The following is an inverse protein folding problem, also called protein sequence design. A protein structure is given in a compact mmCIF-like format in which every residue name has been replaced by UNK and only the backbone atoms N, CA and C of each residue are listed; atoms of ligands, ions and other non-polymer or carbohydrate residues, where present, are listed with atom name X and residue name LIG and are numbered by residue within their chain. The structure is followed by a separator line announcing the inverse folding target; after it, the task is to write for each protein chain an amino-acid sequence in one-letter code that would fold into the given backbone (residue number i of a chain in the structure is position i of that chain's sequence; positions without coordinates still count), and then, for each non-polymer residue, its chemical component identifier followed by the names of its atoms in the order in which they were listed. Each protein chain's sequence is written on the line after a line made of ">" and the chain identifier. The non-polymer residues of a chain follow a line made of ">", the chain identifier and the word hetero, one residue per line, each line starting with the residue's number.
data_IF_907848449786
#
_entry.id   IF_907848449786
#
_cell.length_a   1.000
_cell.length_b   1.000
_cell.length_c   1.000
_cell.angle_alpha   90.00
_cell.angle_beta   90.00
_cell.angle_gamma   90.00
#
_symmetry.space_group_name_H-M   'P 1'
#
loop_
_entity.id
_entity.type
_entity.pdbx_description
1 polymer ?
#
# COMPACT_ATOMS: atom_id res chain seq x y z
N UNK A 1 10.32 -19.77 -48.28
CA UNK A 1 9.37 -20.45 -47.72
C UNK A 1 10.07 -20.52 -46.14
N UNK A 2 10.28 -19.38 -45.44
CA UNK A 2 10.84 -18.60 -44.12
C UNK A 2 10.47 -18.82 -42.65
N UNK A 3 10.54 -20.12 -42.50
CA UNK A 3 9.96 -20.10 -40.61
C UNK A 3 10.46 -19.64 -39.88
N UNK A 4 9.94 -18.48 -39.51
CA UNK A 4 10.19 -17.51 -38.25
C UNK A 4 10.05 -18.67 -36.97
N UNK A 5 11.36 -19.11 -36.64
CA UNK A 5 11.62 -19.73 -35.06
C UNK A 5 10.83 -18.40 -34.42
N UNK A 6 9.51 -18.65 -33.14
CA UNK A 6 9.47 -17.80 -32.49
C UNK A 6 10.34 -18.84 -31.50
N UNK A 7 11.30 -17.75 -30.80
CA UNK A 7 11.76 -18.21 -29.17
C UNK A 7 10.83 -18.04 -28.73
N UNK A 8 10.96 -19.41 -27.48
CA UNK A 8 10.25 -19.97 -26.78
C UNK A 8 11.10 -18.90 -25.53
N UNK A 9 9.70 -17.83 -24.92
CA UNK A 9 10.36 -17.08 -24.10
C UNK A 9 10.20 -18.18 -22.68
N UNK A 10 11.61 -18.95 -22.10
CA UNK A 10 11.95 -19.49 -21.15
C UNK A 10 11.26 -19.11 -20.04
N UNK A 11 10.31 -19.59 -19.24
CA UNK A 11 9.73 -19.15 -18.12
C UNK A 11 10.83 -19.21 -17.05
N UNK A 12 11.01 -18.43 -16.10
CA UNK A 12 11.72 -17.55 -15.57
C UNK A 12 12.07 -18.95 -14.33
N UNK A 13 12.95 -19.27 -13.78
CA UNK A 13 13.78 -20.19 -13.38
C UNK A 13 13.18 -19.26 -11.48
N UNK A 14 12.29 -20.41 -11.25
CA UNK A 14 11.68 -19.53 -9.92
C UNK A 14 12.83 -20.35 -8.50
N UNK A 15 13.45 -19.74 -7.83
CA UNK A 15 14.23 -19.97 -6.51
C UNK A 15 13.52 -19.62 -5.15
N UNK A 16 12.91 -20.32 -4.26
CA UNK A 16 12.65 -20.03 -2.71
C UNK A 16 14.11 -19.72 -2.05
N UNK A 17 13.96 -18.22 -2.07
CA UNK A 17 15.57 -18.07 -0.64
C UNK A 17 14.95 -17.97 0.35
N UNK A 18 13.93 -18.25 0.58
CA UNK A 18 13.42 -18.31 2.47
C UNK A 18 11.64 -18.61 2.30
N UNK A 19 11.49 -19.42 3.73
CA UNK A 19 10.25 -19.83 4.47
C UNK A 19 10.77 -20.17 5.70
N UNK A 20 9.39 -19.17 6.24
CA UNK A 20 9.32 -18.23 7.63
C UNK A 20 8.14 -18.73 7.84
N UNK A 21 7.51 -19.08 8.88
CA UNK A 21 6.03 -18.98 9.97
C UNK A 21 5.89 -18.38 11.03
N UNK A 22 5.02 -17.66 11.00
CA UNK A 22 4.97 -16.57 12.37
C UNK A 22 3.96 -17.21 12.72
N UNK A 23 2.72 -16.32 14.01
CA UNK A 23 1.68 -16.06 14.30
C UNK A 23 0.47 -15.38 13.30
N UNK A 24 1.57 -14.76 12.51
CA UNK A 24 0.64 -13.12 11.20
C UNK A 24 0.58 -14.48 9.88
N UNK A 25 1.49 -14.54 9.17
CA UNK A 25 2.15 -15.24 8.16
C UNK A 25 2.92 -16.45 7.94
N UNK A 26 2.49 -17.16 6.28
CA UNK A 26 3.57 -18.37 6.78
C UNK A 26 3.94 -17.70 5.27
N UNK A 27 5.66 -16.78 5.29
CA UNK A 27 6.35 -16.20 4.82
C UNK A 27 7.09 -16.82 3.72
N UNK A 28 6.83 -16.28 2.11
CA UNK A 28 8.10 -16.68 1.25
C UNK A 28 8.84 -15.84 0.40
N UNK A 29 9.78 -15.86 0.36
CA UNK A 29 10.95 -15.01 -0.48
C UNK A 29 10.96 -15.45 -1.73
N UNK A 30 11.24 -15.25 -2.81
CA UNK A 30 11.20 -15.79 -4.20
C UNK A 30 12.27 -14.96 -4.82
N UNK A 31 12.99 -15.50 -5.97
CA UNK A 31 13.62 -15.03 -6.92
C UNK A 31 12.95 -15.91 -8.23
N UNK A 32 12.23 -14.98 -8.71
CA UNK A 32 11.64 -15.27 -10.57
C UNK A 32 12.27 -14.29 -11.34
N UNK A 33 13.65 -14.86 -12.29
CA UNK A 33 14.59 -13.97 -13.02
C UNK A 33 15.03 -12.72 -11.81
N UNK A 34 14.76 -11.48 -12.82
CA UNK A 34 15.24 -10.46 -12.10
C UNK A 34 14.32 -9.90 -10.73
N UNK A 35 12.93 -10.08 -10.92
CA UNK A 35 12.11 -9.80 -9.71
C UNK A 35 12.41 -10.66 -8.58
N UNK A 36 12.39 -9.55 -6.87
CA UNK A 36 12.36 -10.48 -6.27
C UNK A 36 11.28 -10.39 -5.23
N UNK A 37 10.52 -11.09 -4.53
CA UNK A 37 8.88 -11.02 -4.30
C UNK A 37 9.03 -11.90 -2.84
N UNK A 38 8.01 -10.72 -2.02
CA UNK A 38 7.55 -11.67 -0.78
C UNK A 38 5.77 -12.11 -1.15
N UNK A 39 5.75 -13.16 -0.59
CA UNK A 39 4.61 -13.73 -1.02
C UNK A 39 4.55 -14.33 0.60
N UNK A 40 3.13 -14.10 1.27
CA UNK A 40 2.36 -14.32 1.69
C UNK A 40 1.69 -15.81 1.77
N UNK A 41 1.45 -17.07 2.58
CA UNK A 41 0.41 -17.91 2.06
C UNK A 41 -1.03 -17.62 3.41
N UNK A 42 -1.99 -17.85 3.23
CA UNK A 42 -3.24 -18.01 4.18
C UNK A 42 -4.07 -18.67 3.61
N UNK A 43 -5.34 -19.56 4.18
CA UNK A 43 -5.58 -20.29 3.73
C UNK A 43 -5.93 -21.39 2.70
N UNK A 44 -4.69 -21.56 1.92
CA UNK A 44 -4.38 -22.38 1.04
C UNK A 44 -4.12 -21.75 -0.02
N UNK A 45 -3.93 -20.61 -0.06
CA UNK A 45 -3.89 -19.20 -1.39
C UNK A 45 -2.23 -18.48 -0.91
N UNK A 46 -1.44 -17.80 -2.16
CA UNK A 46 -0.43 -17.15 -1.85
C UNK A 46 -0.86 -15.94 -2.48
N UNK A 47 -0.54 -14.68 -1.64
CA UNK A 47 -0.75 -13.26 -1.67
C UNK A 47 0.91 -12.40 -1.92
N UNK A 48 1.16 -12.21 -3.46
CA UNK A 48 1.94 -11.29 -3.33
C UNK A 48 1.76 -9.79 -2.55
N UNK A 49 2.94 -9.49 -1.73
CA UNK A 49 2.68 -8.43 -1.01
C UNK A 49 3.74 -7.54 -1.35
N UNK A 50 5.21 -7.81 -1.77
CA UNK A 50 6.50 -7.02 -2.22
C UNK A 50 6.57 -7.48 -3.35
N UNK A 51 7.33 -6.80 -4.87
CA UNK A 51 8.43 -6.78 -5.79
C UNK A 51 9.08 -6.03 -5.65
N UNK A 52 10.54 -6.54 -6.13
CA UNK A 52 11.35 -5.36 -6.36
C UNK A 52 12.30 -5.61 -7.30
N UNK A 53 12.63 -5.03 -8.22
CA UNK A 53 13.75 -5.41 -9.83
C UNK A 53 14.92 -5.61 -9.31
N UNK A 54 15.65 -6.45 -9.06
CA UNK A 54 17.15 -6.86 -8.48
C UNK A 54 18.09 -6.18 -9.23
N UNK A 55 17.47 -5.42 -10.85
CA UNK A 55 18.71 -4.83 -11.76
C UNK A 55 17.95 -3.31 -11.75
N UNK A 56 17.13 -2.94 -10.96
CA UNK A 56 17.22 -1.26 -10.35
C UNK A 56 16.32 -0.54 -11.54
N UNK A 57 16.00 -1.49 -12.47
CA UNK A 57 15.62 -0.82 -13.52
C UNK A 57 13.97 -0.15 -13.05
N UNK A 58 13.35 -1.06 -12.70
CA UNK A 58 11.73 -0.72 -11.89
C UNK A 58 11.58 -0.63 -10.14
N UNK A 59 12.13 0.30 -9.89
CA UNK A 59 11.84 0.11 -8.02
C UNK A 59 11.01 0.04 -7.54
N UNK A 60 9.76 0.46 -8.51
CA UNK A 60 8.44 -0.08 -8.15
C UNK A 60 7.75 -0.42 -9.26
N UNK A 61 8.04 -1.76 -8.34
CA UNK A 61 7.57 -3.18 -9.39
C UNK A 61 6.04 -3.28 -9.54
N UNK A 62 5.30 -2.80 -8.42
CA UNK A 62 3.65 -3.27 -8.06
C UNK A 62 3.34 -2.15 -8.24
N UNK A 63 2.01 -2.46 -9.31
CA UNK A 63 0.78 -1.07 -10.09
C UNK A 63 0.42 -0.25 -8.50
N UNK A 64 -0.09 -0.81 -7.48
CA UNK A 64 -0.13 0.14 -6.06
C UNK A 64 0.95 0.96 -5.57
N UNK A 65 1.94 0.28 -5.76
CA UNK A 65 3.26 1.09 -5.30
C UNK A 65 3.77 2.50 -5.90
N UNK A 66 3.49 2.34 -7.02
CA UNK A 66 3.55 3.57 -8.50
C UNK A 66 2.22 4.48 -7.97
N UNK A 67 1.33 3.74 -7.34
CA UNK A 67 -0.25 4.79 -7.57
C UNK A 67 -0.28 5.80 -6.25
N UNK A 68 0.19 5.14 -5.08
CA UNK A 68 0.42 5.39 -4.05
C UNK A 68 0.97 6.79 -4.17
N UNK A 69 1.92 7.10 -4.39
CA UNK A 69 2.76 7.77 -4.80
C UNK A 69 2.18 9.48 -5.06
N UNK A 70 0.48 9.10 -5.82
CA UNK A 70 -0.12 10.38 -6.05
C UNK A 70 -0.55 11.00 -4.74
N UNK A 71 0.20 10.54 -3.36
CA UNK A 71 0.07 11.59 -1.76
C UNK A 71 0.83 12.63 -2.71
N UNK A 72 2.22 12.62 -2.90
CA UNK A 72 3.03 13.49 -2.97
C UNK A 72 2.58 14.52 -4.13
N UNK A 73 1.35 14.66 -4.48
CA UNK A 73 0.77 15.72 -5.38
C UNK A 73 0.07 16.47 -5.15
N UNK A 74 -0.76 16.22 -3.32
CA UNK A 74 -1.09 16.92 -2.17
C UNK A 74 -0.19 17.09 -0.72
N UNK A 75 1.27 16.68 -1.00
CA UNK A 75 2.22 16.58 -0.02
C UNK A 75 3.73 16.67 -0.96
N UNK A 76 4.10 17.83 -1.80
CA UNK A 76 4.99 17.66 -2.66
C UNK A 76 6.42 17.64 -1.49
N UNK A 77 6.20 18.17 -0.50
CA UNK A 77 7.33 18.56 0.03
C UNK A 77 7.68 17.70 1.86
N UNK A 78 7.03 16.41 1.71
CA UNK A 78 6.89 15.86 2.85
C UNK A 78 8.13 15.76 3.70
N UNK A 79 8.06 16.36 5.12
CA UNK A 79 9.36 16.62 6.08
C UNK A 79 9.27 15.06 6.84
N UNK A 80 8.23 14.62 7.57
CA UNK A 80 7.93 13.25 8.30
C UNK A 80 6.85 12.35 7.78
N UNK A 81 6.93 10.90 7.87
CA UNK A 81 6.24 10.01 7.06
C UNK A 81 6.15 9.16 7.80
N UNK A 82 4.81 8.44 8.00
CA UNK A 82 4.93 7.20 8.84
C UNK A 82 4.00 6.30 7.51
N UNK A 83 4.64 4.85 8.03
CA UNK A 83 4.27 4.01 7.14
C UNK A 83 3.65 2.44 7.93
N UNK A 84 2.43 1.94 7.43
CA UNK A 84 2.01 1.15 8.55
C UNK A 84 1.86 0.26 7.63
N UNK A 85 2.46 -0.52 7.59
CA UNK A 85 2.91 -1.87 7.11
C UNK A 85 3.80 -2.10 6.00
N UNK A 86 5.06 -2.64 6.06
CA UNK A 86 6.19 -2.40 4.84
C UNK A 86 6.34 -3.50 4.03
N UNK A 87 5.86 -4.75 3.95
CA UNK A 87 6.08 -5.73 3.07
C UNK A 87 7.85 -5.72 2.58
N UNK A 88 8.09 -5.51 1.63
CA UNK A 88 9.62 -5.95 1.11
C UNK A 88 9.92 -4.43 1.13
N UNK A 89 9.27 -3.27 1.97
CA UNK A 89 10.03 -2.31 2.23
C UNK A 89 10.39 -1.41 0.30
N UNK A 90 9.53 -1.72 -0.59
CA UNK A 90 10.24 -1.15 -2.16
C UNK A 90 9.74 0.36 -2.15
N UNK A 91 8.48 0.81 -1.12
CA UNK A 91 8.28 2.03 -1.16
C UNK A 91 9.14 3.19 -0.45
N UNK A 92 9.50 2.46 0.84
CA UNK A 92 10.09 3.32 1.35
C UNK A 92 11.69 3.44 1.53
N UNK A 93 12.06 2.21 0.61
CA UNK A 93 13.81 2.05 -0.32
C UNK A 93 13.63 3.57 -1.13
N UNK A 94 12.70 3.24 -1.92
CA UNK A 94 12.59 4.38 -3.11
C UNK A 94 12.89 6.05 -2.34
N UNK A 95 11.61 5.98 -1.56
CA UNK A 95 11.37 7.65 -1.14
C UNK A 95 12.53 7.80 -0.14
N UNK A 96 13.28 6.72 0.13
CA UNK A 96 14.50 7.54 1.55
C UNK A 96 15.83 7.49 0.08
N UNK A 97 15.75 7.13 -0.64
CA UNK A 97 17.14 7.65 -1.71
C UNK A 97 16.28 8.72 -2.64
N UNK A 98 14.90 8.95 -2.93
CA UNK A 98 14.50 10.07 -3.83
C UNK A 98 14.47 10.98 -2.57
N UNK A 99 13.52 11.22 -1.44
CA UNK A 99 14.26 12.15 -0.22
C UNK A 99 14.67 11.99 0.86
N UNK A 100 16.13 12.37 0.63
CA UNK A 100 16.91 11.46 1.70
C UNK A 100 16.46 12.34 2.95
N UNK A 101 15.77 13.84 3.03
CA UNK A 101 15.51 14.39 4.30
C UNK A 101 14.70 14.25 4.63
N UNK A 102 13.76 13.21 3.79
CA UNK A 102 12.67 12.59 4.70
C UNK A 102 12.65 12.36 5.78
N UNK A 103 12.35 12.12 7.00
CA UNK A 103 12.02 11.30 8.48
C UNK A 103 11.23 10.15 8.12
N UNK A 104 10.93 8.77 7.92
CA UNK A 104 10.60 7.66 7.48
C UNK A 104 10.13 6.63 8.71
N UNK A 105 8.82 6.72 9.83
CA UNK A 105 9.21 5.99 10.29
C UNK A 105 7.70 5.01 9.96
N UNK A 106 8.54 3.64 10.14
CA UNK A 106 8.18 2.50 9.35
C UNK A 106 7.36 1.31 10.61
N UNK A 107 6.05 1.24 10.67
CA UNK A 107 5.25 -0.09 11.27
C UNK A 107 4.73 -0.88 10.80
N UNK A 108 5.46 -2.34 11.78
CA UNK A 108 5.38 -3.47 10.77
C UNK A 108 5.10 -4.43 12.37
N UNK A 109 4.05 -5.23 12.22
CA UNK A 109 3.85 -6.15 13.23
C UNK A 109 4.00 -7.48 13.32
N UNK A 110 4.65 -8.02 11.76
CA UNK A 110 6.03 -9.16 11.83
C UNK A 110 7.12 -8.87 12.06
N UNK A 111 8.08 -8.91 12.88
CA UNK A 111 9.29 -9.39 13.16
C UNK A 111 10.14 -10.14 12.36
N UNK A 112 9.50 -10.99 11.58
CA UNK A 112 9.94 -11.33 10.37
C UNK A 112 9.78 -10.98 9.08
N UNK A 113 8.82 -10.33 8.83
CA UNK A 113 9.01 -9.61 7.58
C UNK A 113 10.25 -8.57 8.11
N UNK A 114 10.36 -8.03 8.75
CA UNK A 114 11.44 -7.21 9.47
C UNK A 114 12.64 -8.02 9.06
N UNK A 115 12.75 -8.79 9.51
CA UNK A 115 13.88 -9.47 9.00
C UNK A 115 14.17 -9.65 7.65
N UNK A 116 13.30 -10.20 6.79
CA UNK A 116 13.81 -10.60 5.39
C UNK A 116 13.58 -9.66 4.61
N UNK A 117 12.69 -8.45 4.95
CA UNK A 117 12.85 -7.27 4.40
C UNK A 117 14.52 -6.92 4.17
N UNK A 118 14.73 -6.51 5.79
CA UNK A 118 16.57 -6.42 5.81
C UNK A 118 17.11 -7.26 5.08
N UNK A 119 16.95 -8.39 5.08
CA UNK A 119 18.36 -9.87 4.29
C UNK A 119 18.04 -9.59 2.71
N UNK A 120 16.74 -9.56 2.52
CA UNK A 120 16.69 -10.01 0.59
C UNK A 120 15.86 -8.55 0.22
N UNK A 121 15.70 -7.59 0.41
CA UNK A 121 14.86 -6.49 0.12
C UNK A 121 15.98 -5.61 0.23
N UNK A 122 17.07 -5.00 1.03
CA UNK A 122 17.50 -4.12 0.64
C UNK A 122 17.48 -2.95 1.94
N UNK A 123 16.69 -3.32 2.27
CA UNK A 123 15.81 -2.16 3.86
C UNK A 123 17.00 -1.92 4.52
N UNK A 124 17.10 -0.31 4.70
CA UNK A 124 17.76 0.14 5.67
C UNK A 124 17.59 0.94 6.66
N UNK A 125 17.89 0.65 7.78
CA UNK A 125 17.36 1.25 8.81
C UNK A 125 18.55 2.79 9.35
N UNK A 126 18.35 3.98 9.52
CA UNK A 126 19.08 5.07 9.35
C UNK A 126 18.72 6.00 10.82
N UNK A 127 19.09 7.15 10.42
CA UNK A 127 18.70 8.70 11.59
C UNK A 127 17.48 9.10 10.88
N UNK A 128 17.23 8.83 9.14
CA UNK A 128 16.16 9.53 9.09
C UNK A 128 15.01 7.87 8.68
N UNK A 129 15.27 6.76 8.62
CA UNK A 129 14.33 5.55 8.34
C UNK A 129 14.60 4.75 9.70
N UNK A 130 13.34 4.76 10.22
CA UNK A 130 13.28 3.81 11.34
C UNK A 130 12.16 2.94 11.36
N UNK A 131 12.45 1.29 12.19
CA UNK A 131 11.73 0.55 12.10
C UNK A 131 11.11 0.29 13.34
N UNK A 132 9.79 -0.17 13.54
CA UNK A 132 8.88 -0.26 15.02
C UNK A 132 8.53 -1.79 15.12
N UNK A 133 8.62 -2.93 15.38
CA UNK A 133 7.79 -4.17 15.42
C UNK A 133 6.79 -3.44 16.74
N UNK A 134 5.72 -3.56 16.09
CA UNK A 134 4.61 -2.99 16.45
C UNK A 134 3.41 -3.01 16.27
N UNK A 135 1.95 -2.86 16.34
CA UNK A 135 0.35 -3.19 15.85
C UNK A 135 0.38 -1.58 15.66
N UNK A 136 0.02 -1.33 14.04
CA UNK A 136 0.44 -0.28 13.70
C UNK A 136 -0.65 1.24 14.22
N UNK A 137 -2.14 0.61 14.87
CA UNK A 137 -3.04 0.99 15.34
C UNK A 137 -2.22 1.51 16.95
N UNK A 138 -1.74 0.70 17.59
CA UNK A 138 -1.24 0.89 19.02
C UNK A 138 0.03 2.17 19.15
N UNK A 139 0.57 1.32 17.84
CA UNK A 139 1.97 2.52 17.92
C UNK A 139 1.36 4.35 17.84
N UNK A 140 0.01 4.18 16.57
CA UNK A 140 -0.58 5.66 16.15
C UNK A 140 -1.24 6.29 17.87
N UNK A 141 -1.77 5.47 18.27
CA UNK A 141 -2.43 6.06 19.78
C UNK A 141 -1.26 6.21 21.05
N UNK A 142 0.03 5.63 21.28
CA UNK A 142 1.17 5.90 21.47
C UNK A 142 1.93 7.50 20.81
N UNK A 143 1.21 8.05 19.54
CA UNK A 143 1.90 8.90 19.16
C UNK A 143 0.94 10.40 19.35
N UNK A 144 -0.07 10.10 19.63
CA UNK A 144 -1.14 11.33 20.14
C UNK A 144 -0.50 13.04 20.74
N UNK A 145 1.18 12.42 21.49
CA UNK A 145 1.76 14.02 21.96
C UNK A 145 3.00 14.31 21.16
N UNK A 146 3.30 13.11 20.07
CA UNK A 146 4.36 13.44 19.61
C UNK A 146 4.43 14.52 17.97
N UNK A 147 5.61 14.73 17.68
CA UNK A 147 5.53 15.78 16.11
C UNK A 147 4.53 15.07 15.55
N UNK A 148 3.81 15.91 14.63
CA UNK A 148 2.66 15.00 13.81
C UNK A 148 3.29 14.99 12.45
N UNK A 149 2.78 13.84 11.52
CA UNK A 149 3.20 13.34 10.59
C UNK A 149 2.85 14.66 9.11
N UNK A 150 3.35 14.50 8.58
CA UNK A 150 2.95 15.08 7.00
C UNK A 150 2.03 13.83 6.25
N UNK A 151 2.75 12.64 5.99
CA UNK A 151 2.02 12.03 5.09
C UNK A 151 2.29 10.50 5.68
N UNK A 152 1.26 9.80 5.58
CA UNK A 152 0.76 8.38 6.17
C UNK A 152 0.20 7.92 4.93
N UNK A 153 1.07 6.67 5.32
CA UNK A 153 0.56 5.48 4.31
C UNK A 153 0.09 4.19 5.04
N UNK A 154 -1.62 3.70 4.83
CA UNK A 154 -1.64 2.44 5.13
C UNK A 154 -1.96 1.23 4.33
N UNK A 155 -0.87 0.77 4.11
CA UNK A 155 -0.48 -0.71 3.44
C UNK A 155 -0.47 -1.73 4.18
N UNK A 156 -1.26 -2.14 5.30
CA UNK A 156 -1.38 -3.01 6.05
C UNK A 156 -2.20 -4.43 5.71
N UNK A 157 -1.42 -5.56 5.54
CA UNK A 157 -2.26 -6.80 4.58
C UNK A 157 -2.34 -7.95 5.60
N UNK A 158 -3.58 -8.53 5.71
CA UNK A 158 -3.48 -10.10 6.24
C UNK A 158 -3.91 -10.84 5.41
N UNK A 159 -3.72 -11.77 4.85
CA UNK A 159 -3.85 -12.94 4.33
C UNK A 159 -4.99 -11.86 2.85
N UNK A 160 -4.48 -11.05 2.55
CA UNK A 160 -5.16 -10.47 1.30
C UNK A 160 -6.11 -9.23 1.37
N UNK A 161 -6.33 -9.07 2.73
CA UNK A 161 -7.51 -7.59 2.96
C UNK A 161 -6.87 -6.95 4.16
N UNK A 162 -7.51 -5.45 4.85
CA UNK A 162 -6.49 -4.60 5.39
C UNK A 162 -7.39 -5.35 6.61
N UNK A 163 -6.72 -5.49 7.96
CA UNK A 163 -6.87 -5.97 8.99
C UNK A 163 -8.43 -5.15 9.31
N UNK A 164 -9.41 -5.37 9.95
CA UNK A 164 -10.46 -4.57 10.50
C UNK A 164 -10.67 -3.52 11.55
N UNK A 165 -9.61 -3.72 12.29
CA UNK A 165 -9.06 -2.39 13.58
C UNK A 165 -8.46 -1.41 12.71
N UNK A 166 -8.15 -1.57 11.59
CA UNK A 166 -7.28 -0.59 10.98
C UNK A 166 -7.99 0.02 9.72
N UNK A 167 -9.55 -0.11 9.37
CA UNK A 167 -10.30 0.45 8.60
C UNK A 167 -11.68 0.93 9.09
N UNK A 168 -11.52 1.05 10.57
CA UNK A 168 -13.14 1.54 11.32
C UNK A 168 -13.12 3.52 11.44
N UNK A 169 -13.75 3.88 11.71
CA UNK A 169 -14.01 5.42 11.77
C UNK A 169 -12.69 5.89 13.03
N UNK A 170 -12.93 5.03 13.82
CA UNK A 170 -12.05 5.43 15.60
C UNK A 170 -10.73 5.52 14.87
N UNK A 171 -10.22 4.14 13.96
CA UNK A 171 -9.00 4.43 13.71
C UNK A 171 -8.65 5.48 12.47
N UNK A 172 -9.60 6.33 11.88
CA UNK A 172 -9.26 7.22 10.76
C UNK A 172 -9.33 8.24 11.67
N UNK A 173 -9.83 8.61 12.50
CA UNK A 173 -9.63 9.92 13.60
C UNK A 173 -8.48 9.72 14.32
N UNK A 174 -7.88 8.54 15.30
CA UNK A 174 -6.61 8.14 15.49
C UNK A 174 -5.23 9.23 14.39
N UNK A 175 -5.58 8.69 13.14
CA UNK A 175 -4.45 8.69 12.01
C UNK A 175 -4.58 10.30 11.34
N UNK A 176 -6.32 10.98 11.83
CA UNK A 176 -6.25 12.72 11.90
C UNK A 176 -5.58 13.30 12.82
N UNK A 177 -5.84 12.68 14.01
CA UNK A 177 -5.23 13.49 15.20
C UNK A 177 -3.58 13.41 15.42
N UNK A 178 -2.47 12.77 14.78
CA UNK A 178 -1.11 12.41 14.26
C UNK A 178 -0.79 12.72 12.97
N UNK A 179 -1.80 13.79 12.13
CA UNK A 179 -1.19 14.45 10.73
C UNK A 179 -1.14 15.97 11.45
N UNK A 180 -0.41 16.73 10.80
CA UNK A 180 -0.27 17.64 10.78
C UNK A 180 -1.68 18.71 9.74
N UNK A 181 -1.87 19.85 10.02
CA UNK A 181 -3.02 20.46 9.79
C UNK A 181 -2.74 20.16 7.31
N UNK A 182 -3.87 19.90 7.16
CA UNK A 182 -4.07 19.50 5.42
C UNK A 182 -2.39 18.73 5.50
N UNK A 183 -2.30 17.70 6.18
CA UNK A 183 -1.89 16.12 6.14
C UNK A 183 -2.29 15.42 5.02
N UNK A 184 -1.64 14.58 4.81
CA UNK A 184 -1.88 13.59 3.82
C UNK A 184 -2.27 11.93 4.00
N UNK A 185 -3.02 11.42 3.86
CA UNK A 185 -3.22 9.66 4.27
C UNK A 185 -3.35 9.74 2.66
N UNK A 186 -2.25 8.34 2.29
CA UNK A 186 -2.84 7.22 1.34
C UNK A 186 -2.60 5.72 1.61
N UNK A 187 -3.74 5.45 0.92
CA UNK A 187 -4.37 3.92 1.68
C UNK A 187 -4.43 3.08 0.64
N UNK A 188 -3.97 2.01 0.48
CA UNK A 188 -3.96 0.85 -0.34
C UNK A 188 -5.44 0.24 -0.26
N UNK A 189 -6.31 0.32 -0.94
CA UNK A 189 -7.62 -0.27 -0.73
C UNK A 189 -7.81 -1.85 -1.58
N UNK A 190 -7.10 -2.36 -1.78
CA UNK A 190 -6.48 -3.28 -2.87
C UNK A 190 -7.92 -3.40 -4.42
N UNK A 191 -7.27 -4.42 -5.09
CA UNK A 191 -7.97 -4.55 -6.33
C UNK A 191 -9.12 -4.89 -6.65
N UNK A 192 -10.30 -5.63 -7.96
CA UNK A 192 -11.01 -6.06 -7.80
C UNK A 192 -11.73 -7.47 -6.77
N UNK A 193 -10.82 -7.67 -6.23
CA UNK A 193 -11.81 -8.37 -5.40
C UNK A 193 -11.86 -8.01 -3.95
N UNK A 194 -11.76 -6.40 -3.40
CA UNK A 194 -12.45 -6.23 -2.55
C UNK A 194 -13.89 -5.34 -2.53
N UNK A 195 -14.83 -5.86 -2.56
CA UNK A 195 -16.34 -5.58 -2.79
C UNK A 195 -16.67 -4.77 -1.43
N UNK A 196 -15.19 -4.25 -0.60
CA UNK A 196 -16.07 -3.59 0.78
C UNK A 196 -15.53 -2.05 0.41
N UNK A 197 -14.31 -2.09 -0.77
CA UNK A 197 -14.11 -0.71 -1.05
C UNK A 197 -15.48 0.46 -0.91
N UNK A 198 -16.72 0.28 -1.28
CA UNK A 198 -17.54 1.71 -0.91
C UNK A 198 -18.20 1.54 0.63
N UNK A 199 -17.75 1.06 1.24
CA UNK A 199 -17.52 0.94 2.74
C UNK A 199 -16.47 1.43 3.26
N UNK A 200 -15.27 0.89 2.81
CA UNK A 200 -13.99 1.87 3.17
C UNK A 200 -14.00 2.91 2.92
N UNK A 201 -14.46 3.60 1.66
CA UNK A 201 -14.32 4.86 1.29
C UNK A 201 -15.40 5.79 2.21
N UNK A 202 -16.46 5.19 2.15
CA UNK A 202 -17.75 6.39 3.51
C UNK A 202 -16.84 5.74 4.36
N UNK A 203 -16.43 5.45 5.25
CA UNK A 203 -15.69 5.29 6.45
C UNK A 203 -14.73 6.62 6.51
N UNK A 204 -13.92 6.28 5.31
CA UNK A 204 -12.63 7.66 5.11
C UNK A 204 -13.51 9.12 5.16
N UNK A 205 -14.74 9.02 4.33
CA UNK A 205 -15.23 9.98 3.85
C UNK A 205 -16.05 10.67 5.29
N UNK A 206 -16.47 9.79 6.33
CA UNK A 206 -16.93 10.18 7.56
C UNK A 206 -15.53 10.32 8.59
N UNK A 207 -14.22 10.39 8.53
CA UNK A 207 -12.93 11.33 9.06
C UNK A 207 -12.88 12.46 8.06
N UNK A 208 -12.14 11.88 6.88
CA UNK A 208 -11.79 13.49 5.92
C UNK A 208 -12.35 13.78 5.35
N UNK A 209 -12.68 15.28 4.26
CA UNK A 209 -13.69 15.45 3.63
C UNK A 209 -13.38 15.35 2.12
N UNK A 210 -12.02 15.10 2.16
CA UNK A 210 -11.70 15.10 0.51
C UNK A 210 -11.19 13.49 0.42
N UNK A 211 -11.51 12.83 -0.17
CA UNK A 211 -10.65 11.52 -1.13
C UNK A 211 -10.70 11.17 -2.41
N UNK A 212 -9.63 11.02 -3.08
CA UNK A 212 -9.39 11.19 -4.19
C UNK A 212 -8.49 9.29 -4.77
N UNK A 213 -9.65 8.94 -5.78
CA UNK A 213 -8.96 7.87 -6.11
C UNK A 213 -8.54 7.71 -7.46
N UNK A 214 -7.56 6.87 -7.39
CA UNK A 214 -6.55 6.34 -8.24
C UNK A 214 -6.52 4.64 -8.34
N UNK A 215 -6.70 4.58 -9.52
CA UNK A 215 -7.07 3.09 -9.85
C UNK A 215 -6.59 2.45 -11.14
N UNK A 216 -6.11 1.63 -11.75
CA UNK A 216 -5.58 1.17 -13.20
C UNK A 216 -6.42 0.77 -13.96
N UNK A 217 -6.29 0.87 -15.17
CA UNK A 217 -7.38 0.19 -16.11
C UNK A 217 -7.71 -1.09 -15.87
N UNK A 218 -7.14 -2.23 -15.54
CA UNK A 218 -7.25 -3.68 -14.87
C UNK A 218 -7.67 -3.63 -14.02
N UNK A 219 -8.16 -2.84 -12.84
CA UNK A 219 -8.31 -2.76 -11.73
C UNK A 219 -7.68 -3.75 -10.64
N UNK A 220 -6.45 -4.02 -10.94
CA UNK A 220 -5.50 -4.50 -10.19
C UNK A 220 -5.18 -4.07 -9.29
N UNK A 221 -5.53 -2.83 -8.27
CA UNK A 221 -4.87 -1.97 -7.87
C UNK A 221 -5.57 -0.31 -7.80
N UNK A 222 -6.46 -0.42 -6.29
CA UNK A 222 -7.10 0.94 -5.88
C UNK A 222 -6.64 1.57 -4.66
N UNK A 223 -5.91 3.29 -5.14
CA UNK A 223 -5.57 3.67 -4.07
C UNK A 223 -6.63 4.80 -4.00
N UNK A 224 -6.82 5.36 -2.66
CA UNK A 224 -7.46 6.74 -1.74
C UNK A 224 -6.49 7.19 -1.47
N UNK A 225 -6.32 8.71 -1.60
CA UNK A 225 -5.24 9.62 -1.17
C UNK A 225 -7.04 10.56 -0.05
N UNK A 226 -6.49 10.85 1.08
CA UNK A 226 -7.33 11.39 1.96
C UNK A 226 -6.75 12.72 2.41
N UNK A 227 -7.48 13.80 2.42
CA UNK A 227 -7.06 14.79 3.23
C UNK A 227 -7.95 15.71 3.59
N UNK A 228 -7.67 16.50 4.67
CA UNK A 228 -8.73 17.52 5.20
C UNK A 228 -8.17 19.13 4.50
N UNK A 229 -7.30 19.33 3.96
CA UNK A 229 -7.21 20.31 2.81
C UNK A 229 -8.06 20.73 2.01
N UNK A 230 -7.58 21.69 1.09
CA UNK A 230 -8.62 22.24 -0.47
C UNK A 230 -9.11 21.19 -0.99
N UNK A 231 -9.98 21.09 -1.21
CA UNK A 231 -10.98 19.96 -2.29
C UNK A 231 -10.29 20.72 -4.05
N UNK A 232 -9.25 19.39 -4.49
CA UNK A 232 -8.83 19.94 -5.69
C UNK A 232 -9.81 19.66 -6.50
N UNK A 233 -10.10 19.85 -7.70
CA UNK A 233 -10.32 19.36 -9.40
C UNK A 233 -9.49 18.49 -10.29
N UNK A 234 -10.29 17.92 -10.93
CA UNK A 234 -9.25 16.81 -11.76
C UNK A 234 -8.17 17.56 -12.68
N UNK A 235 -8.18 18.65 -13.39
CA UNK A 235 -7.65 19.75 -13.41
C UNK A 235 -6.58 20.07 -13.17
N UNK A 236 -6.87 20.44 -11.38
CA UNK A 236 -5.86 20.65 -10.68
C UNK A 236 -5.07 19.46 -10.51
N UNK A 237 -4.89 18.27 -10.24
CA UNK A 237 -4.34 17.50 -10.17
C UNK A 237 -3.55 16.77 -11.31
N UNK A 238 -3.91 17.13 -12.59
CA UNK A 238 -2.93 17.38 -14.08
C UNK A 238 -2.09 18.20 -13.75
N UNK A 239 -2.19 19.54 -13.23
CA UNK A 239 -1.60 20.33 -13.69
C UNK A 239 -0.59 20.59 -12.68
N UNK A 240 -1.08 19.82 -11.31
CA UNK A 240 0.40 19.62 -10.25
C UNK A 240 0.98 18.37 -10.68
N UNK A 241 0.55 17.29 -11.27
CA UNK A 241 1.76 16.41 -11.96
C UNK A 241 2.47 16.31 -13.49
N UNK A 242 2.06 17.46 -14.03
CA UNK A 242 2.82 18.07 -15.27
C UNK A 242 4.00 18.67 -14.45
N UNK A 243 3.75 19.77 -13.45
CA UNK A 243 4.64 20.52 -12.66
C UNK A 243 5.37 20.17 -11.69
N UNK A 244 5.00 18.73 -11.08
CA UNK A 244 5.88 18.26 -10.39
C UNK A 244 7.31 17.90 -10.51
N UNK A 245 8.63 18.15 -9.38
CA UNK A 245 9.83 18.10 -9.35
C UNK A 245 9.69 16.42 -10.58
N UNK A 246 10.77 16.46 -11.49
CA UNK A 246 11.43 15.25 -11.66
C UNK A 246 11.79 13.93 -11.07
N UNK A 247 11.10 12.67 -10.88
CA UNK A 247 11.60 11.42 -9.67
C UNK A 247 12.62 10.61 -10.93
N UNK A 248 13.34 10.12 -10.38
CA UNK A 248 14.38 9.18 -10.91
C UNK A 248 13.25 8.30 -12.33
N UNK A 249 13.78 8.01 -13.11
CA UNK A 249 13.58 7.10 -14.22
C UNK A 249 13.23 5.79 -13.35
N UNK A 250 12.21 4.67 -14.20
CA UNK A 250 11.17 5.06 -14.75
C UNK A 250 9.54 5.60 -14.45
N UNK A 251 9.63 6.41 -13.14
CA UNK A 251 8.84 6.93 -12.47
C UNK A 251 8.32 7.93 -13.08
N UNK A 252 7.49 8.13 -13.30
CA UNK A 252 6.36 9.21 -13.60
C UNK A 252 5.06 9.92 -13.38
N UNK A 253 5.09 11.31 -12.55
CA UNK A 253 3.88 11.60 -11.86
C UNK A 253 2.53 11.62 -12.75
N UNK A 254 2.57 12.38 -14.01
CA UNK A 254 1.79 12.00 -15.23
C UNK A 254 1.17 11.17 -15.60
N UNK A 255 1.75 9.75 -15.68
CA UNK A 255 1.38 8.74 -15.53
C UNK A 255 0.60 8.02 -14.38
N UNK A 256 1.15 8.52 -13.35
CA UNK A 256 0.43 8.01 -12.19
C UNK A 256 -1.06 8.80 -11.91
N UNK A 257 -1.15 10.28 -12.19
CA UNK A 257 -1.92 10.59 -12.49
C UNK A 257 -3.14 10.48 -13.45
N UNK A 258 -2.60 9.78 -14.28
CA UNK A 258 -3.71 9.15 -15.03
C UNK A 258 -4.66 8.10 -14.87
N UNK A 259 -4.89 7.57 -13.61
CA UNK A 259 -4.93 6.45 -12.91
C UNK A 259 -5.97 7.23 -11.79
N UNK A 260 -6.09 8.46 -11.79
CA UNK A 260 -7.14 9.07 -11.39
C UNK A 260 -8.95 9.10 -12.10
N UNK A 261 -9.81 8.65 -11.04
CA UNK A 261 -10.69 8.39 -11.52
C UNK A 261 -11.99 9.31 -10.52
N UNK A 262 -12.41 10.38 -11.13
CA UNK A 262 -13.23 11.27 -10.36
C UNK A 262 -14.56 10.93 -10.40
N UNK A 263 -15.36 11.06 -9.02
CA UNK A 263 -16.55 10.44 -8.79
C UNK A 263 -16.64 9.05 -8.64
N UNK A 264 -15.69 8.74 -8.52
CA UNK A 264 -15.93 6.74 -8.08
C UNK A 264 -16.58 6.46 -7.22
N UNK A 265 -16.09 7.40 -5.77
CA UNK A 265 -16.51 7.39 -3.99
C UNK A 265 -18.22 8.16 -4.43
N UNK A 266 -18.76 6.94 -5.22
CA UNK A 266 -20.21 7.10 -5.02
C UNK A 266 -20.79 6.72 -3.15
N UNK A 267 -22.25 7.96 -2.65
CA UNK A 267 -21.68 6.99 -1.60
C UNK A 267 -22.89 6.20 -2.01
N UNK A 268 -22.84 5.09 -0.91
CA UNK A 268 -23.52 3.90 -0.59
C UNK A 268 -24.36 4.13 0.69
N UNK A 269 -25.48 3.68 0.71
CA UNK A 269 -26.30 3.01 1.83
C UNK A 269 -25.44 2.10 2.90
N UNK A 270 -24.34 1.71 2.38
CA UNK A 270 -23.77 0.72 3.24
C UNK A 270 -23.57 1.50 4.59
N UNK A 271 -23.91 0.95 5.89
CA UNK A 271 -23.21 0.95 6.96
C UNK A 271 -21.33 1.49 7.11
N UNK A 272 -21.08 2.94 7.68
CA UNK A 272 -19.16 2.96 7.96
C UNK A 272 -19.11 1.59 8.91
N UNK A 273 -17.71 1.18 8.53
CA UNK A 273 -16.64 0.22 9.61
C UNK A 273 -16.47 0.62 11.30
N UNK A 274 -16.84 0.61 12.37
CA UNK A 274 -16.81 0.85 13.93
C UNK A 274 -16.16 -0.19 14.59
N UNK A 275 -15.59 0.37 15.60
CA UNK A 275 -14.35 -0.50 16.74
C UNK A 275 -15.41 -1.85 17.11
N UNK A 276 -17.04 -1.21 17.58
CA UNK A 276 -17.81 -1.76 17.76
C UNK A 276 -19.27 -1.99 17.18
N UNK A 277 -18.61 -3.20 16.19
CA UNK A 277 -20.07 -3.49 15.51
C UNK A 277 -21.12 -4.30 16.03
N UNK A 278 -22.20 -4.10 16.51
CA UNK A 278 -23.52 -4.64 16.92
C UNK A 278 -23.71 -5.69 15.74
N UNK A 279 -22.69 -6.95 16.19
CA UNK A 279 -23.32 -8.16 16.05
C UNK A 279 -22.13 -8.81 14.90
N UNK A 280 -21.62 -10.50 15.41
CA UNK A 280 -20.97 -11.42 14.84
C UNK A 280 -20.77 -11.46 13.42
N UNK A 281 -21.68 -10.42 12.57
CA UNK A 281 -21.80 -10.71 10.94
C UNK A 281 -20.69 -9.76 10.50
N UNK A 282 -20.02 -9.37 11.16
CA UNK A 282 -19.45 -8.75 10.45
C UNK A 282 -17.58 -8.87 10.54
N UNK A 283 -17.01 -9.68 11.38
CA UNK A 283 -15.95 -10.35 11.56
C UNK A 283 -16.12 -11.32 10.28
N UNK A 284 -17.10 -12.02 10.06
CA UNK A 284 -17.21 -13.15 8.93
C UNK A 284 -17.67 -12.06 7.60
N UNK A 285 -17.99 -11.25 7.53
CA UNK A 285 -18.16 -10.50 6.26
C UNK A 285 -16.36 -9.93 5.77
N UNK A 286 -15.99 -9.45 6.77
CA UNK A 286 -14.21 -9.62 6.17
C UNK A 286 -13.42 -10.64 5.68
N UNK A 287 -13.76 -11.36 6.59
CA UNK A 287 -12.98 -12.67 6.48
C UNK A 287 -13.63 -13.72 5.06
N UNK A 288 -14.45 -13.47 5.12
CA UNK A 288 -15.14 -14.44 3.53
C UNK A 288 -14.88 -13.46 2.12
N UNK A 289 -14.79 -11.83 2.39
CA UNK A 289 -14.27 -11.20 0.88
C UNK A 289 -12.74 -11.67 1.02
N UNK A 290 -11.88 -11.91 1.85
CA UNK A 290 -10.23 -12.26 2.26
C UNK A 290 -10.74 -13.89 1.15
N UNK A 291 -11.95 -14.84 1.28
CA UNK A 291 -11.52 -15.80 0.30
C UNK A 291 -11.76 -15.73 -1.18
N UNK A 292 -12.99 -14.41 -1.35
CA UNK A 292 -13.24 -14.39 -2.52
C UNK A 292 -12.07 -13.70 -3.55
N UNK A 293 -11.52 -13.00 -2.63
CA UNK A 293 -10.39 -12.11 -3.33
C UNK A 293 -9.09 -12.99 -3.53
N UNK A 294 -9.08 -14.16 -3.44
CA UNK A 294 -8.24 -15.15 -3.48
C UNK A 294 -8.08 -16.00 -4.98
N UNK A 295 -9.37 -16.37 -5.50
CA UNK A 295 -10.21 -17.10 -6.24
C UNK A 295 -9.51 -16.72 -7.92
N UNK A 296 -8.79 -15.54 -8.04
CA UNK A 296 -8.79 -15.30 -9.39
C UNK A 296 -7.27 -14.71 -9.29
N UNK A 297 -5.98 -15.58 -9.00
CA UNK A 297 -4.76 -15.76 -8.81
C UNK A 297 -3.80 -16.78 -9.40
N UNK A 298 -2.89 -16.79 -10.07
CA UNK A 298 -2.22 -17.87 -10.58
C UNK A 298 -0.74 -17.91 -9.69
N UNK A 299 -0.92 -19.41 -9.38
CA UNK A 299 0.42 -19.04 -8.33
C UNK A 299 1.63 -19.62 -8.82
N UNK A 300 2.83 -18.79 -8.26
CA UNK A 300 4.07 -19.47 -8.90
C UNK A 300 4.40 -20.44 -8.17
N UNK A 301 4.28 -21.23 -7.49
CA UNK A 301 4.61 -22.14 -6.36
C UNK A 301 3.70 -23.21 -6.53
N UNK A 302 4.03 -24.41 -7.32
CA UNK A 302 3.67 -25.74 -7.18
C UNK A 302 4.49 -26.60 -7.23
#
# INVERSE_FOLDING_TARGET
>A
MFRLFGEKKEEPQIKVLARENTRYNDIYVIQSGANRELWFKGEGEYYLQSRVDTLGQNPLALVYSRMIMASLLFCPKPQRMLMVGLGGGAVTNCLGEWFPKLKIDIVEVDGKVIEVSKKYFSLRESSNCRVFEEDGRVFIQNRKEQEPYDWIILDAFKSGSIPYHLKTQEFYQEIRAVLTPGGVVGSNLYGKGNTLKPRDTKTFLSVFPNIYCFEDDEKVATVAIATDGERWSEEKICDKALTFQKLPEPFSMEEVAKTYRPGKFREDSSAIFKDHPSGNGFLHDVERENLQSSKDRRYPIT
#
